data_IF_200064554739
#
_entry.id   IF_200064554739
#
_cell.length_a   1.000
_cell.length_b   1.000
_cell.length_c   1.000
_cell.angle_alpha   90.00
_cell.angle_beta   90.00
_cell.angle_gamma   90.00
#
_symmetry.space_group_name_H-M   'P 1'
#
loop_
_entity.id
_entity.type
_entity.pdbx_description
1 polymer ?
#
# COMPACT_ATOMS: atom_id res chain seq x y z
N UNK A 1 -17.50 -3.11 -37.76
CA UNK A 1 -16.77 -4.64 -36.65
C UNK A 1 -16.29 -3.58 -35.13
N UNK A 2 -16.69 -3.52 -33.89
CA UNK A 2 -16.38 -3.40 -32.90
C UNK A 2 -15.05 -4.33 -32.41
N UNK A 3 -14.01 -3.05 -32.46
CA UNK A 3 -12.76 -4.38 -31.91
C UNK A 3 -13.03 -4.92 -30.63
N UNK A 4 -12.97 -3.60 -29.81
CA UNK A 4 -13.28 -3.80 -28.22
C UNK A 4 -14.27 -5.12 -27.81
N UNK A 5 -15.29 -5.33 -28.57
CA UNK A 5 -15.80 -7.22 -28.84
C UNK A 5 -15.04 -8.52 -28.95
N UNK A 6 -13.87 -8.15 -29.07
CA UNK A 6 -13.04 -9.34 -29.31
C UNK A 6 -11.44 -9.31 -28.57
N UNK A 7 -11.85 -8.40 -27.76
CA UNK A 7 -10.79 -8.39 -26.57
C UNK A 7 -11.05 -9.43 -25.23
N UNK A 8 -9.85 -9.69 -24.54
CA UNK A 8 -10.32 -10.77 -23.37
C UNK A 8 -11.90 -10.22 -22.89
N UNK A 9 -12.68 -11.12 -22.67
CA UNK A 9 -13.55 -11.07 -21.68
C UNK A 9 -13.37 -10.87 -20.35
N UNK A 10 -12.24 -11.56 -19.78
CA UNK A 10 -12.17 -11.50 -18.38
C UNK A 10 -11.67 -10.11 -17.50
N UNK A 11 -11.20 -9.33 -18.68
CA UNK A 11 -10.70 -8.02 -18.37
C UNK A 11 -11.96 -6.91 -17.80
N UNK A 12 -13.35 -7.56 -18.27
CA UNK A 12 -14.23 -6.87 -17.59
C UNK A 12 -14.74 -7.11 -15.88
N UNK A 13 -13.77 -8.02 -15.37
CA UNK A 13 -13.48 -8.66 -14.08
C UNK A 13 -12.66 -7.41 -13.23
N UNK A 14 -11.65 -6.68 -13.86
CA UNK A 14 -10.64 -6.05 -13.25
C UNK A 14 -11.38 -4.41 -13.01
N UNK A 15 -11.50 -4.06 -11.85
CA UNK A 15 -11.98 -2.92 -10.97
C UNK A 15 -11.30 -1.84 -11.84
N UNK A 16 -12.28 -1.07 -12.02
CA UNK A 16 -11.64 0.78 -12.46
C UNK A 16 -11.28 1.29 -11.54
N UNK A 17 -10.44 2.10 -11.78
CA UNK A 17 -9.81 3.19 -10.60
C UNK A 17 -10.02 4.22 -10.73
N UNK A 18 -11.13 4.06 -9.71
CA UNK A 18 -12.17 5.62 -9.16
C UNK A 18 -11.75 6.17 -8.77
N UNK A 19 -10.59 5.94 -8.33
CA UNK A 19 -9.58 7.17 -7.24
C UNK A 19 -8.89 8.18 -8.64
N UNK A 20 -8.86 8.01 -9.51
CA UNK A 20 -8.12 8.44 -10.37
C UNK A 20 -9.53 9.72 -10.82
N UNK A 21 -10.60 8.91 -11.27
CA UNK A 21 -11.71 9.82 -12.16
C UNK A 21 -12.08 10.86 -10.54
N UNK A 22 -12.28 10.04 -9.20
CA UNK A 22 -12.27 11.23 -8.53
C UNK A 22 -11.33 12.41 -8.55
N UNK A 23 -9.95 12.14 -8.16
CA UNK A 23 -9.53 13.02 -8.35
C UNK A 23 -9.50 14.14 -9.53
N UNK A 24 -9.44 13.72 -10.47
CA UNK A 24 -9.70 14.83 -12.30
C UNK A 24 -10.77 15.64 -11.34
N UNK A 25 -11.81 15.26 -11.10
CA UNK A 25 -12.92 16.06 -10.87
C UNK A 25 -12.44 16.90 -9.49
N UNK A 26 -12.19 16.34 -8.13
CA UNK A 26 -11.65 17.80 -7.72
C UNK A 26 -10.48 18.70 -7.94
N UNK A 27 -9.42 18.36 -8.42
CA UNK A 27 -8.13 19.52 -9.37
C UNK A 27 -9.43 20.38 -9.96
N UNK A 28 -10.65 20.16 -10.76
CA UNK A 28 -11.55 21.46 -11.43
C UNK A 28 -11.88 22.05 -10.67
N UNK A 29 -11.97 21.87 -9.15
CA UNK A 29 -12.48 22.71 -8.17
C UNK A 29 -12.07 24.31 -7.83
N UNK A 30 -12.13 24.70 -8.17
CA UNK A 30 -10.78 25.97 -7.41
C UNK A 30 -10.95 26.22 -5.85
N UNK A 31 -10.13 26.17 -5.17
CA UNK A 31 -9.90 26.32 -3.89
C UNK A 31 -10.61 25.33 -3.03
N UNK A 32 -10.07 24.19 -3.60
CA UNK A 32 -10.39 22.95 -2.66
C UNK A 32 -9.33 22.25 -1.96
N UNK A 33 -9.33 22.00 -0.84
CA UNK A 33 -8.86 21.28 -0.11
C UNK A 33 -8.47 20.11 -0.25
N UNK A 34 -7.23 18.99 -0.54
CA UNK A 34 -7.54 17.82 -1.27
C UNK A 34 -6.57 17.29 0.19
N UNK A 35 -7.56 16.16 0.60
CA UNK A 35 -7.43 15.00 1.33
C UNK A 35 -7.03 13.63 1.30
N UNK A 36 -7.17 13.73 -0.25
CA UNK A 36 -7.30 12.29 -1.40
C UNK A 36 -6.02 12.00 -1.45
N UNK A 37 -4.72 12.61 -1.27
CA UNK A 37 -3.49 11.65 -1.86
C UNK A 37 -3.23 11.27 -1.26
N UNK A 38 -2.49 9.88 -2.06
CA UNK A 38 -1.80 8.67 -0.96
C UNK A 38 -0.36 8.69 -1.74
N UNK A 39 0.50 9.94 -1.65
CA UNK A 39 1.98 10.04 -1.86
C UNK A 39 2.12 11.37 -0.80
N UNK A 40 3.75 10.83 -0.18
CA UNK A 40 4.28 12.11 0.60
C UNK A 40 4.04 13.62 -0.13
N UNK A 41 4.11 14.42 0.72
CA UNK A 41 3.84 15.99 -0.13
C UNK A 41 5.13 16.68 0.61
N UNK A 42 6.48 15.82 0.81
CA UNK A 42 7.96 15.98 1.25
C UNK A 42 8.54 15.56 -0.61
N UNK A 43 9.53 16.45 -0.49
CA UNK A 43 9.94 16.12 -1.17
C UNK A 43 11.76 15.16 -0.84
N UNK A 44 11.84 14.24 -2.00
CA UNK A 44 12.84 12.89 -2.22
C UNK A 44 14.76 13.86 -1.42
N UNK A 45 14.91 13.05 -0.69
CA UNK A 45 15.64 13.89 0.15
C UNK A 45 17.28 14.31 -0.71
N UNK A 46 17.79 15.32 -0.21
CA UNK A 46 18.46 16.09 -0.98
C UNK A 46 20.28 15.01 -1.58
N UNK A 47 20.56 14.10 -1.01
CA UNK A 47 21.72 13.52 -1.12
C UNK A 47 20.82 12.23 -1.76
N UNK A 48 19.81 11.98 -1.85
CA UNK A 48 19.65 10.89 -2.92
C UNK A 48 19.15 10.99 -4.46
N UNK A 49 18.59 12.85 -4.44
CA UNK A 49 18.93 13.31 -5.75
C UNK A 49 20.19 13.47 -6.29
N UNK A 50 20.93 14.24 -5.55
CA UNK A 50 22.17 14.26 -6.35
C UNK A 50 23.22 12.66 -6.69
N UNK A 51 22.61 11.62 -5.68
CA UNK A 51 23.13 10.55 -6.42
C UNK A 51 22.73 9.62 -7.87
N UNK A 52 21.49 10.23 -7.95
CA UNK A 52 20.61 9.84 -9.85
C UNK A 52 21.29 10.85 -10.16
N UNK A 53 21.46 12.31 -10.03
CA UNK A 53 21.99 13.17 -11.19
C UNK A 53 23.21 12.60 -11.25
N UNK A 54 24.20 11.99 -10.67
CA UNK A 54 25.67 12.30 -10.34
C UNK A 54 25.36 10.57 -11.36
N UNK A 55 24.65 9.81 -11.17
CA UNK A 55 24.36 8.83 -11.97
C UNK A 55 24.38 9.04 -13.37
N UNK A 56 23.15 9.59 -13.85
CA UNK A 56 23.01 10.02 -15.11
C UNK A 56 24.47 10.65 -15.38
N UNK A 57 24.97 11.63 -15.03
CA UNK A 57 26.17 12.66 -15.45
C UNK A 57 27.51 11.64 -15.73
N UNK A 58 27.53 10.24 -15.26
CA UNK A 58 27.95 9.35 -15.23
C UNK A 58 28.15 8.16 -16.17
N UNK A 59 26.75 8.60 -17.11
CA UNK A 59 26.79 7.52 -18.03
C UNK A 59 25.71 6.14 -17.70
N UNK A 60 25.58 6.09 -15.84
CA UNK A 60 24.79 4.79 -15.80
C UNK A 60 23.19 4.73 -16.14
N UNK A 61 23.16 4.75 -17.39
CA UNK A 61 22.20 4.91 -18.06
C UNK A 61 21.91 3.68 -19.18
N UNK A 62 22.50 2.69 -19.28
CA UNK A 62 22.49 1.39 -19.67
C UNK A 62 21.62 0.82 -18.82
N UNK A 63 21.03 -0.67 -19.64
CA UNK A 63 20.48 -1.84 -18.95
C UNK A 63 21.35 -2.20 -17.37
N UNK A 64 20.45 -2.18 -16.50
CA UNK A 64 20.84 -3.42 -15.27
C UNK A 64 21.14 -4.39 -15.05
N UNK A 65 21.56 -5.34 -14.49
CA UNK A 65 21.57 -6.52 -14.15
C UNK A 65 19.31 -6.72 -13.78
N UNK A 66 19.04 -7.78 -14.58
CA UNK A 66 17.92 -8.22 -13.83
C UNK A 66 17.01 -8.01 -12.88
N UNK A 67 18.13 -8.71 -12.47
CA UNK A 67 17.64 -8.79 -10.59
C UNK A 67 17.44 -7.65 -10.09
N UNK A 68 18.69 -6.26 -10.09
CA UNK A 68 19.06 -5.30 -9.45
C UNK A 68 20.48 -5.38 -9.80
N UNK A 69 21.42 -3.88 -9.28
CA UNK A 69 22.34 -3.39 -9.47
C UNK A 69 23.24 -4.41 -7.95
N UNK A 70 23.99 -4.82 -7.67
CA UNK A 70 25.21 -5.65 -6.64
C UNK A 70 24.61 -4.76 -5.62
N UNK A 71 24.84 -3.93 -5.60
CA UNK A 71 25.22 -2.59 -4.76
C UNK A 71 24.01 -2.10 -3.93
N UNK A 72 22.82 -1.89 -4.57
CA UNK A 72 21.10 -2.26 -4.09
C UNK A 72 20.73 -3.50 -3.37
N UNK A 73 21.10 -4.17 -4.45
CA UNK A 73 20.75 -5.61 -3.58
C UNK A 73 21.26 -5.96 -2.17
N UNK A 74 22.53 -5.43 -1.97
CA UNK A 74 23.17 -5.37 -0.82
C UNK A 74 22.50 -4.64 0.25
N UNK A 75 22.81 -3.11 0.13
CA UNK A 75 21.63 -2.53 0.79
C UNK A 75 20.42 -2.97 1.28
N UNK A 76 19.90 -3.49 0.43
CA UNK A 76 18.32 -3.98 0.96
C UNK A 76 18.35 -5.26 1.65
N UNK A 77 19.71 -6.31 1.77
CA UNK A 77 19.31 -7.34 2.15
C UNK A 77 19.63 -6.66 3.52
N UNK A 78 20.85 -5.99 3.81
CA UNK A 78 21.19 -5.39 5.12
C UNK A 78 20.12 -4.48 5.68
N UNK A 79 19.23 -3.83 5.28
CA UNK A 79 18.18 -3.36 5.82
C UNK A 79 17.20 -4.08 6.23
N UNK A 80 16.46 -5.11 5.72
CA UNK A 80 15.64 -6.10 5.85
C UNK A 80 16.03 -7.09 7.10
N UNK A 81 17.74 -7.24 6.77
CA UNK A 81 17.82 -8.35 8.28
C UNK A 81 17.93 -7.04 9.32
N UNK A 82 18.17 -5.79 9.44
CA UNK A 82 18.15 -5.38 10.27
C UNK A 82 16.91 -4.74 11.26
N UNK A 83 15.42 -4.42 9.65
CA UNK A 83 14.15 -4.31 10.11
C UNK A 83 13.83 -5.61 10.87
N UNK A 84 13.20 -6.83 10.40
CA UNK A 84 12.84 -7.89 10.49
C UNK A 84 14.01 -9.54 11.02
N UNK A 85 15.17 -8.87 10.61
CA UNK A 85 15.99 -9.84 11.45
C UNK A 85 15.83 -11.30 10.93
N UNK A 86 15.47 -11.14 9.20
CA UNK A 86 15.72 -12.30 8.18
C UNK A 86 16.73 -11.63 7.64
N UNK A 87 17.82 -12.13 6.56
CA UNK A 87 18.65 -12.03 5.93
C UNK A 87 18.49 -13.18 4.77
N UNK A 88 18.07 -12.16 3.54
CA UNK A 88 18.33 -12.85 2.25
C UNK A 88 19.39 -12.47 1.28
N UNK A 89 19.73 -13.43 0.75
CA UNK A 89 20.51 -13.86 -0.21
C UNK A 89 20.77 -12.52 -1.29
N UNK A 90 21.42 -11.45 -1.65
CA UNK A 90 21.20 -10.41 -2.39
C UNK A 90 21.14 -11.18 -3.32
N UNK A 91 21.97 -12.05 -4.05
CA UNK A 91 22.27 -12.83 -5.77
C UNK A 91 20.91 -13.39 -5.58
N UNK A 92 20.35 -14.23 -4.61
CA UNK A 92 19.24 -15.11 -5.13
C UNK A 92 17.73 -15.00 -4.99
N UNK A 93 17.38 -14.13 -3.69
CA UNK A 93 16.23 -14.28 -2.97
C UNK A 93 15.63 -12.62 -2.97
N UNK A 94 16.48 -11.67 -3.70
CA UNK A 94 16.12 -10.01 -3.98
C UNK A 94 15.40 -9.75 -5.64
N UNK A 95 14.75 -8.98 -5.72
CA UNK A 95 14.43 -8.44 -6.69
C UNK A 95 13.65 -6.89 -6.92
N UNK A 96 14.92 -6.17 -7.35
CA UNK A 96 14.31 -4.87 -7.47
C UNK A 96 13.10 -4.71 -8.46
N UNK A 97 12.20 -3.59 -8.06
CA UNK A 97 10.90 -3.52 -9.43
C UNK A 97 10.57 -2.12 -9.30
N UNK A 98 9.83 -2.24 -10.05
CA UNK A 98 9.28 -1.05 -11.24
C UNK A 98 8.21 -0.50 -9.95
N UNK A 99 8.21 -0.09 -8.58
CA UNK A 99 7.46 -0.04 -7.60
C UNK A 99 7.00 -1.14 -6.95
N UNK A 100 6.33 -0.96 -6.25
CA UNK A 100 5.23 -2.40 -5.53
C UNK A 100 4.08 -2.22 -6.34
N UNK A 101 3.81 -1.54 -7.23
CA UNK A 101 2.77 -1.90 -7.92
C UNK A 101 3.60 -3.42 -8.87
N UNK A 102 4.21 -3.13 -9.37
CA UNK A 102 4.79 -4.27 -10.39
C UNK A 102 5.22 -5.37 -9.47
N UNK A 103 6.32 -5.45 -8.61
CA UNK A 103 6.25 -6.17 -7.18
C UNK A 103 4.95 -7.64 -7.23
N UNK A 104 3.25 -6.49 -6.68
CA UNK A 104 2.49 -7.14 -6.49
C UNK A 104 2.18 -8.23 -7.73
N UNK A 105 1.79 -6.97 -8.78
CA UNK A 105 1.30 -8.17 -10.43
C UNK A 105 2.25 -9.04 -10.88
N UNK A 106 3.61 -9.04 -10.36
CA UNK A 106 4.41 -10.10 -10.73
C UNK A 106 4.40 -11.40 -9.61
N UNK A 107 4.30 -11.31 -7.99
CA UNK A 107 3.98 -11.42 -7.23
C UNK A 107 2.37 -12.84 -7.47
N UNK A 108 1.61 -11.75 -7.71
CA UNK A 108 0.44 -12.41 -8.17
C UNK A 108 -0.27 -13.67 -9.43
N UNK A 109 0.83 -12.73 -10.60
CA UNK A 109 1.15 -13.64 -11.57
C UNK A 109 1.52 -14.90 -11.17
N UNK A 110 2.91 -15.01 -10.55
CA UNK A 110 3.48 -16.02 -10.46
C UNK A 110 2.80 -17.23 -9.68
N UNK A 111 2.08 -16.98 -8.55
CA UNK A 111 1.42 -17.69 -7.90
C UNK A 111 -0.31 -18.05 -8.62
N UNK A 112 -0.78 -17.84 -9.36
CA UNK A 112 -2.14 -17.97 -9.64
C UNK A 112 -2.59 -18.79 -10.95
N UNK A 113 -3.20 -19.79 -10.70
CA UNK A 113 -3.94 -20.48 -12.37
C UNK A 113 -4.96 -19.67 -12.28
N UNK A 114 -5.64 -20.33 -13.56
CA UNK A 114 -6.95 -20.17 -13.81
C UNK A 114 -8.02 -21.02 -12.94
N UNK A 115 -8.91 -20.32 -12.02
CA UNK A 115 -9.76 -20.51 -10.97
C UNK A 115 -8.87 -20.63 -9.62
N UNK A 116 -7.54 -20.35 -9.51
CA UNK A 116 -7.03 -20.02 -8.09
C UNK A 116 -7.88 -19.01 -7.44
N UNK A 117 -7.86 -18.79 -5.96
CA UNK A 117 -8.44 -17.79 -5.25
C UNK A 117 -7.11 -17.06 -4.59
N UNK A 118 -7.18 -15.81 -4.44
CA UNK A 118 -6.38 -15.27 -3.77
C UNK A 118 -7.29 -14.50 -2.75
N UNK A 119 -7.12 -14.36 -1.29
CA UNK A 119 -7.81 -13.57 -0.18
C UNK A 119 -7.13 -11.97 -0.36
N UNK A 120 -8.17 -11.50 -0.03
CA UNK A 120 -7.89 -10.06 -0.43
C UNK A 120 -8.23 -9.35 0.97
N UNK A 121 -8.04 -9.21 1.60
CA UNK A 121 -8.26 -8.37 3.21
C UNK A 121 -9.07 -6.93 2.54
N UNK A 122 -10.14 -6.71 2.87
CA UNK A 122 -10.82 -4.91 2.44
C UNK A 122 -11.29 -4.59 3.76
N UNK A 123 -11.25 -3.37 3.24
CA UNK A 123 -10.77 -2.21 2.61
C UNK A 123 -9.41 -2.32 2.55
N UNK A 124 -8.68 -2.28 1.30
CA UNK A 124 -7.20 -2.12 0.60
C UNK A 124 -7.15 -1.70 -0.65
N UNK A 125 -6.27 -1.20 -0.90
CA UNK A 125 -5.66 -0.65 -2.44
C UNK A 125 -5.70 -1.92 -3.00
N UNK A 126 -7.10 -1.31 -4.81
CA UNK A 126 -7.31 -2.58 -5.29
C UNK A 126 -6.48 -2.86 -6.13
N UNK A 127 -5.18 -2.99 -6.27
CA UNK A 127 -4.26 -3.52 -7.33
C UNK A 127 -4.12 -5.39 -6.88
N UNK A 128 -4.23 -5.71 -5.71
CA UNK A 128 -4.34 -7.51 -5.83
C UNK A 128 -5.73 -7.48 -6.34
N UNK A 129 -6.96 -6.85 -6.43
CA UNK A 129 -8.19 -7.54 -7.13
C UNK A 129 -7.70 -7.64 -8.59
N UNK A 130 -7.00 -6.32 -9.03
CA UNK A 130 -7.02 -6.40 -10.09
C UNK A 130 -5.74 -7.25 -10.69
N UNK A 131 -4.75 -7.42 -10.21
CA UNK A 131 -3.71 -8.70 -10.55
C UNK A 131 -4.41 -10.31 -10.67
N UNK A 132 -5.24 -10.48 -9.57
CA UNK A 132 -5.65 -11.73 -9.57
C UNK A 132 -6.76 -12.01 -10.87
N UNK A 133 -7.27 -10.92 -11.08
CA UNK A 133 -8.42 -11.11 -12.57
C UNK A 133 -7.57 -10.89 -13.44
N UNK A 134 -6.41 -10.36 -13.79
CA UNK A 134 -5.59 -9.98 -14.94
C UNK A 134 -4.51 -11.89 -15.20
N UNK A 135 -4.13 -12.18 -14.22
CA UNK A 135 -3.98 -13.35 -13.87
C UNK A 135 -4.75 -14.42 -14.12
N UNK A 136 -5.81 -14.11 -14.03
CA UNK A 136 -7.07 -15.45 -14.52
C UNK A 136 -7.88 -16.15 -13.26
N UNK A 137 -7.16 -15.33 -12.32
CA UNK A 137 -7.82 -15.92 -11.04
C UNK A 137 -8.80 -15.31 -10.27
N UNK A 138 -9.37 -15.74 -9.15
CA UNK A 138 -10.28 -14.90 -8.67
C UNK A 138 -9.56 -14.30 -7.00
N UNK A 139 -10.02 -12.91 -7.28
CA UNK A 139 -9.51 -12.25 -5.83
C UNK A 139 -10.91 -12.57 -4.79
N UNK A 140 -11.01 -12.64 -3.65
CA UNK A 140 -11.69 -13.16 -2.75
C UNK A 140 -11.57 -11.58 -1.80
N UNK A 141 -12.40 -10.73 -1.45
CA UNK A 141 -12.72 -9.73 -0.61
C UNK A 141 -13.04 -10.58 0.66
N UNK A 142 -12.31 -10.35 1.64
CA UNK A 142 -12.20 -10.80 3.08
C UNK A 142 -12.42 -9.32 3.81
N UNK A 143 -13.93 -9.39 4.05
CA UNK A 143 -14.32 -8.17 4.79
C UNK A 143 -14.09 -7.65 6.06
N UNK A 144 -13.09 -6.87 6.40
CA UNK A 144 -12.70 -7.00 7.52
C UNK A 144 -13.52 -5.44 8.51
N UNK A 145 -14.35 -4.91 8.08
CA UNK A 145 -15.03 -4.14 8.94
C UNK A 145 -15.78 -4.45 10.37
N UNK A 146 -16.33 -5.85 10.41
CA UNK A 146 -16.75 -6.27 11.51
C UNK A 146 -15.88 -7.03 12.57
N UNK A 147 -14.30 -6.64 12.36
CA UNK A 147 -13.15 -7.03 13.50
C UNK A 147 -12.28 -5.50 13.64
N UNK A 148 -12.82 -4.47 13.51
CA UNK A 148 -12.37 -3.12 13.56
C UNK A 148 -11.07 -2.97 12.38
N UNK A 149 -11.36 -3.33 10.98
CA UNK A 149 -10.77 -3.17 10.29
C UNK A 149 -9.10 -4.12 10.87
N UNK A 150 -9.37 -5.52 11.37
CA UNK A 150 -8.20 -6.09 11.68
C UNK A 150 -8.22 -7.84 10.84
N UNK A 151 -7.67 -7.95 10.04
CA UNK A 151 -7.34 -9.17 10.03
C UNK A 151 -7.12 -10.36 10.93
N UNK A 152 -8.09 -11.32 11.20
CA UNK A 152 -8.26 -12.06 12.14
C UNK A 152 -8.08 -13.94 11.79
N UNK A 153 -7.38 -14.49 12.60
CA UNK A 153 -7.41 -15.92 12.40
C UNK A 153 -8.42 -16.90 11.77
N UNK A 154 -9.84 -16.36 12.85
CA UNK A 154 -10.83 -17.13 12.68
C UNK A 154 -11.30 -16.21 11.18
N UNK A 155 -11.52 -15.02 10.77
CA UNK A 155 -12.13 -14.89 9.59
C UNK A 155 -11.31 -15.46 8.39
N UNK A 156 -9.34 -16.00 8.36
CA UNK A 156 -9.01 -16.21 7.70
C UNK A 156 -9.59 -17.87 7.24
N UNK A 157 -9.72 -18.30 8.49
CA UNK A 157 -10.33 -19.80 8.46
C UNK A 157 -11.91 -20.20 7.66
N UNK A 158 -12.83 -19.24 7.78
CA UNK A 158 -13.93 -18.79 7.65
C UNK A 158 -14.11 -19.07 5.52
N UNK A 159 -13.15 -18.27 5.29
CA UNK A 159 -12.86 -18.29 3.96
C UNK A 159 -12.28 -19.64 3.53
N UNK A 160 -11.22 -20.19 4.12
CA UNK A 160 -10.64 -21.67 4.08
C UNK A 160 -11.42 -22.67 4.17
N UNK A 161 -12.19 -22.74 5.25
CA UNK A 161 -13.29 -23.91 4.50
C UNK A 161 -14.44 -23.71 3.52
N UNK A 162 -14.74 -21.82 3.43
CA UNK A 162 -15.46 -22.19 1.84
C UNK A 162 -14.40 -22.00 0.33
N UNK A 163 -13.36 -22.12 0.91
CA UNK A 163 -12.61 -21.91 -0.98
C UNK A 163 -12.05 -22.94 -1.10
N UNK A 164 -11.56 -23.76 0.17
CA UNK A 164 -10.60 -25.32 0.37
C UNK A 164 -9.16 -24.93 -0.23
N UNK A 165 -9.03 -26.02 -1.30
CA UNK A 165 -7.59 -25.93 -2.19
C UNK A 165 -7.42 -24.94 -3.49
N UNK A 166 -8.82 -23.83 -3.15
CA UNK A 166 -8.62 -23.14 -4.75
C UNK A 166 -7.68 -21.80 -4.13
N UNK A 167 -7.78 -21.72 -2.77
CA UNK A 167 -6.97 -20.36 -1.85
C UNK A 167 -5.36 -20.73 -2.31
N UNK A 168 -4.55 -20.13 -3.01
CA UNK A 168 -3.25 -19.96 -3.70
C UNK A 168 -2.54 -19.04 -2.41
N UNK A 169 -3.38 -17.88 -2.67
CA UNK A 169 -2.45 -16.65 -1.61
C UNK A 169 -3.22 -15.81 -0.80
N UNK A 170 -3.03 -15.30 0.35
CA UNK A 170 -3.38 -14.15 1.23
C UNK A 170 -2.45 -13.05 1.04
N UNK A 171 -2.79 -12.03 0.86
CA UNK A 171 -2.73 -10.91 1.19
C UNK A 171 -2.40 -10.34 2.69
N UNK A 172 -1.54 -9.54 3.02
CA UNK A 172 -1.24 -9.15 4.16
C UNK A 172 -0.57 -7.41 3.81
N UNK A 173 -1.30 -6.54 4.28
CA UNK A 173 -1.10 -5.24 4.13
C UNK A 173 -0.81 -4.32 5.56
N UNK A 174 0.34 -4.07 5.74
CA UNK A 174 0.66 -3.77 7.41
C UNK A 174 1.97 -2.65 7.55
N UNK A 175 1.83 -1.61 7.25
CA UNK A 175 0.16 -0.47 7.82
C UNK A 175 -0.73 -1.06 7.02
N UNK A 176 -2.10 -0.60 7.09
CA UNK A 176 -2.86 -1.00 6.33
C UNK A 176 -3.31 0.98 5.24
N UNK A 177 -3.40 0.63 3.95
CA UNK A 177 -3.88 1.78 3.40
C UNK A 177 -5.55 1.03 3.22
N UNK A 178 -6.56 1.70 3.45
CA UNK A 178 -6.83 3.24 3.99
C UNK A 178 -7.50 3.52 4.91
N UNK A 179 -6.73 2.25 5.71
CA UNK A 179 -7.51 2.15 7.60
C UNK A 179 -6.61 2.82 8.62
N UNK A 180 -5.29 2.90 8.00
CA UNK A 180 -3.81 3.50 9.22
C UNK A 180 -3.81 2.23 10.14
N UNK A 181 -4.32 1.07 10.05
CA UNK A 181 -3.97 -0.12 11.16
C UNK A 181 -3.33 -0.51 10.93
N UNK A 182 -2.28 -0.77 11.55
CA UNK A 182 -1.26 -1.54 11.72
C UNK A 182 -1.09 -3.01 12.91
N UNK A 183 -1.24 -4.11 11.90
CA UNK A 183 -1.47 -5.28 12.95
C UNK A 183 0.25 -5.57 13.75
N UNK A 184 0.05 -5.94 15.31
CA UNK A 184 1.54 -6.15 15.88
C UNK A 184 2.13 -7.62 15.57
N UNK A 185 3.01 -7.73 16.45
CA UNK A 185 3.79 -9.33 15.88
C UNK A 185 2.62 -10.54 16.43
N UNK A 186 1.89 -10.34 17.75
CA UNK A 186 1.16 -11.45 18.17
C UNK A 186 -0.06 -11.59 16.96
N UNK A 187 -0.45 -10.57 16.59
CA UNK A 187 -1.85 -10.84 15.37
C UNK A 187 -1.30 -11.39 14.40
N UNK A 188 0.09 -10.72 13.53
CA UNK A 188 0.63 -11.82 12.32
C UNK A 188 0.83 -12.78 12.63
N UNK A 189 1.50 -13.40 13.81
CA UNK A 189 1.61 -15.02 14.40
C UNK A 189 0.32 -15.82 14.47
N UNK A 190 -0.19 -15.37 14.96
CA UNK A 190 -1.51 -15.90 14.72
C UNK A 190 -2.18 -15.94 13.24
N UNK A 191 -1.98 -15.25 12.72
CA UNK A 191 -2.32 -15.22 11.22
C UNK A 191 -1.76 -16.46 10.08
N UNK A 192 -0.42 -16.29 10.60
CA UNK A 192 0.51 -17.38 10.34
C UNK A 192 0.37 -18.24 10.41
N UNK A 193 0.25 -19.23 12.17
CA UNK A 193 -0.22 -20.31 12.02
C UNK A 193 -1.65 -20.89 11.64
N UNK A 194 -2.52 -20.15 10.93
CA UNK A 194 -3.56 -21.02 10.24
C UNK A 194 -2.97 -21.13 8.71
N UNK A 195 -2.18 -20.01 8.40
CA UNK A 195 -1.64 -21.04 6.79
C UNK A 195 -0.61 -21.73 6.77
N UNK A 196 0.25 -21.81 7.86
CA UNK A 196 1.21 -22.59 8.48
C UNK A 196 1.17 -23.97 7.52
N UNK A 197 1.88 -24.43 6.55
CA UNK A 197 1.93 -25.69 6.28
C UNK A 197 0.98 -25.98 4.95
N UNK A 198 0.16 -25.10 5.28
CA UNK A 198 -1.01 -25.08 3.81
C UNK A 198 0.38 -24.47 2.43
N UNK A 199 -0.32 -25.38 1.39
CA UNK A 199 0.55 -24.48 0.13
C UNK A 199 -0.60 -23.30 -0.34
N UNK A 200 -0.60 -22.51 0.81
CA UNK A 200 -0.94 -20.59 0.30
C UNK A 200 0.38 -19.70 0.67
N UNK A 201 0.65 -18.88 -0.14
CA UNK A 201 1.68 -18.15 -0.45
C UNK A 201 1.04 -16.54 0.34
N UNK A 202 1.99 -16.06 1.22
CA UNK A 202 1.31 -14.92 1.77
C UNK A 202 2.41 -13.83 1.12
N UNK A 203 1.64 -12.84 0.68
CA UNK A 203 1.80 -11.68 0.14
C UNK A 203 2.10 -10.61 0.92
N UNK A 204 2.44 -10.92 1.32
CA UNK A 204 3.33 -9.08 2.72
C UNK A 204 3.74 -7.65 2.09
N UNK A 205 2.77 -7.06 1.76
CA UNK A 205 3.00 -5.39 1.65
C UNK A 205 3.32 -4.54 2.70
N UNK A 206 4.34 -4.33 2.57
CA UNK A 206 5.24 -3.39 3.98
C UNK A 206 5.93 -2.02 3.69
N UNK A 207 4.94 -1.39 2.43
CA UNK A 207 5.49 -0.50 1.49
C UNK A 207 5.49 1.20 2.62
N UNK A 208 4.55 0.20 4.13
CA UNK A 208 4.44 1.71 4.76
C UNK A 208 5.20 1.48 6.29
N UNK A 209 6.12 0.31 6.31
CA UNK A 209 7.10 0.23 7.41
C UNK A 209 7.56 1.14 8.53
N UNK A 210 7.83 1.96 7.83
CA UNK A 210 9.06 2.97 7.93
C UNK A 210 7.96 4.25 8.62
N UNK A 211 6.84 4.15 8.55
CA UNK A 211 5.53 4.94 8.93
C UNK A 211 4.75 4.19 9.89
N UNK A 212 5.18 3.19 10.72
CA UNK A 212 3.88 3.00 11.50
C UNK A 212 4.75 3.82 13.40
N UNK A 213 3.45 4.14 13.79
CA UNK A 213 3.73 5.02 15.20
C UNK A 213 3.40 4.04 16.69
N UNK A 214 3.96 2.36 16.17
CA UNK A 214 3.83 2.06 17.30
C UNK A 214 5.31 2.54 18.24
N UNK A 215 4.96 2.52 19.30
CA UNK A 215 5.95 2.70 20.79
C UNK A 215 6.95 1.15 20.38
N UNK A 216 8.63 1.11 20.82
CA UNK A 216 9.25 0.01 20.27
C UNK A 216 9.55 0.10 18.82
N UNK A 217 9.26 0.45 18.01
CA UNK A 217 9.55 0.18 16.91
C UNK A 217 11.04 0.38 16.26
N UNK A 218 11.83 -0.05 17.09
CA UNK A 218 13.31 -0.81 16.66
C UNK A 218 12.92 -1.96 16.09
N UNK A 219 11.77 -2.87 16.28
CA UNK A 219 11.82 -3.77 15.71
C UNK A 219 10.06 -3.96 14.87
N UNK A 220 10.75 -3.58 13.81
CA UNK A 220 8.85 -3.15 12.78
C UNK A 220 8.41 -4.90 12.79
N UNK A 221 6.67 -5.16 13.38
CA UNK A 221 6.01 -6.28 13.08
C UNK A 221 5.80 -6.87 11.77
N UNK A 222 6.59 -8.20 11.14
CA UNK A 222 6.36 -8.34 10.22
C UNK A 222 6.11 -9.99 9.86
N UNK A 223 5.10 -10.76 9.43
CA UNK A 223 4.09 -11.64 9.49
C UNK A 223 5.87 -13.00 8.53
N UNK A 224 7.06 -11.97 7.84
CA UNK A 224 8.04 -12.57 7.13
C UNK A 224 8.71 -13.57 8.20
N UNK A 225 8.95 -12.98 10.02
CA UNK A 225 9.70 -13.38 11.31
C UNK A 225 8.59 -14.96 11.84
N UNK A 226 7.76 -14.93 11.15
CA UNK A 226 6.84 -16.33 11.33
C UNK A 226 6.85 -17.47 10.41
N UNK A 227 6.91 -16.72 9.03
CA UNK A 227 6.15 -17.33 7.78
C UNK A 227 6.93 -17.49 7.36
N UNK A 228 8.82 -16.74 6.92
CA UNK A 228 9.70 -16.76 5.94
C UNK A 228 9.42 -18.02 4.52
N UNK A 229 9.22 -19.00 4.99
CA UNK A 229 9.52 -19.78 3.40
C UNK A 229 8.11 -19.79 2.80
N UNK A 230 6.97 -18.79 3.01
CA UNK A 230 5.85 -19.12 2.22
C UNK A 230 5.79 -17.56 1.81
N UNK A 231 6.10 -16.63 2.39
CA UNK A 231 6.07 -14.94 2.22
C UNK A 231 7.01 -14.43 1.14
N UNK A 232 6.31 -14.03 0.30
CA UNK A 232 6.35 -12.71 -0.65
C UNK A 232 6.42 -11.15 0.07
N UNK A 233 7.74 -10.79 0.37
CA UNK A 233 7.70 -9.66 1.23
C UNK A 233 7.67 -8.40 0.23
N UNK A 234 6.79 -7.83 0.09
CA UNK A 234 6.87 -6.51 -0.87
C UNK A 234 7.55 -5.23 -0.02
N UNK A 235 8.36 -4.27 -0.36
CA UNK A 235 8.65 -3.24 0.15
C UNK A 235 9.14 -2.30 -0.95
N UNK A 236 9.74 -0.96 -0.33
CA UNK A 236 10.64 0.07 -1.49
C UNK A 236 10.46 1.82 -0.83
N UNK A 237 10.84 2.60 -1.59
CA UNK A 237 11.23 4.04 -1.92
C UNK A 237 9.61 4.54 -1.76
N UNK A 238 8.96 4.52 -2.46
CA UNK A 238 7.81 5.76 -2.73
C UNK A 238 7.39 6.18 -1.21
N UNK A 239 7.50 5.61 -0.07
CA UNK A 239 6.58 6.04 1.02
C UNK A 239 7.70 6.62 2.23
N UNK A 240 8.82 5.91 2.27
CA UNK A 240 9.69 5.87 3.30
C UNK A 240 10.35 6.78 2.81
N UNK A 241 10.91 7.57 1.94
CA UNK A 241 11.74 8.11 1.15
C UNK A 241 11.35 9.12 0.18
N UNK A 242 10.02 9.16 -0.06
CA UNK A 242 9.12 10.38 -0.72
C UNK A 242 10.16 10.09 -2.48
N UNK A 243 9.63 8.57 -2.92
CA UNK A 243 10.37 8.24 -4.45
C UNK A 243 9.11 7.87 -5.11
N UNK A 244 7.94 8.31 -4.63
CA UNK A 244 6.65 7.93 -5.68
C UNK A 244 6.92 7.99 -7.13
N UNK A 245 7.55 9.00 -7.69
CA UNK A 245 7.92 9.24 -9.17
C UNK A 245 8.97 8.57 -9.92
N UNK A 246 9.77 7.91 -8.82
CA UNK A 246 11.31 7.52 -9.26
C UNK A 246 11.00 5.71 -9.69
N UNK A 247 9.22 5.18 -9.38
CA UNK A 247 9.28 3.65 -9.64
C UNK A 247 10.13 2.71 -9.25
N UNK A 248 10.76 2.56 -7.72
CA UNK A 248 11.56 1.79 -7.01
C UNK A 248 11.19 1.64 -6.17
N UNK A 249 11.29 -0.18 -6.21
CA UNK A 249 10.54 -0.81 -5.03
C UNK A 249 11.76 -2.14 -5.16
N UNK A 250 11.47 -3.19 -4.41
CA UNK A 250 11.99 -4.50 -3.94
C UNK A 250 10.82 -5.35 -3.44
N UNK A 251 11.26 -7.06 -3.98
CA UNK A 251 10.26 -8.31 -3.57
C UNK A 251 11.31 -9.34 -2.77
N UNK A 252 11.08 -9.81 -1.81
CA UNK A 252 12.45 -10.79 -1.33
C UNK A 252 11.45 -11.87 -0.78
N UNK A 253 12.07 -12.96 -1.47
CA UNK A 253 11.51 -14.58 -1.26
C UNK A 253 12.58 -15.93 -1.17
N UNK A 254 12.01 -16.99 -0.59
CA UNK A 254 12.87 -17.42 -0.80
C UNK A 254 13.21 -18.34 -2.76
N UNK A 255 14.25 -18.44 -2.84
CA UNK A 255 15.09 -18.53 -4.00
C UNK A 255 14.13 -19.37 -5.00
N UNK A 256 13.72 -20.87 -4.30
CA UNK A 256 13.23 -21.43 -5.40
C UNK A 256 11.35 -20.61 -5.80
N UNK A 257 11.19 -19.32 -4.87
CA UNK A 257 10.34 -18.71 -4.99
C UNK A 257 10.50 -17.62 -5.98
N UNK A 258 11.76 -16.40 -5.28
CA UNK A 258 11.87 -15.48 -6.60
C UNK A 258 12.26 -16.67 -7.76
N UNK A 259 13.20 -17.30 -7.94
CA UNK A 259 13.34 -17.40 -9.44
C UNK A 259 12.19 -17.77 -10.55
N UNK A 260 11.05 -18.27 -9.37
CA UNK A 260 9.27 -18.15 -10.76
C UNK A 260 9.08 -16.36 -10.46
N UNK A 261 8.99 -15.90 -9.58
CA UNK A 261 8.79 -14.30 -9.62
C UNK A 261 9.57 -13.46 -10.95
N UNK A 262 11.05 -13.79 -10.57
CA UNK A 262 11.82 -13.17 -11.59
C UNK A 262 11.46 -13.83 -13.39
N UNK A 263 11.05 -14.49 -13.45
CA UNK A 263 10.32 -14.94 -15.01
C UNK A 263 9.06 -14.08 -15.42
N UNK A 264 8.39 -13.48 -14.53
CA UNK A 264 7.46 -12.97 -14.57
C UNK A 264 7.88 -11.20 -14.48
N UNK A 265 8.74 -10.83 -14.15
CA UNK A 265 9.52 -9.55 -13.97
C UNK A 265 9.92 -9.19 -14.81
N UNK A 266 11.05 -10.21 -15.61
CA UNK A 266 11.68 -10.49 -16.19
C UNK A 266 11.24 -9.97 -17.88
N UNK A 267 10.11 -10.03 -17.77
CA UNK A 267 8.89 -10.32 -19.17
C UNK A 267 8.39 -9.27 -19.09
N UNK A 268 8.11 -8.26 -17.56
CA UNK A 268 7.08 -7.60 -18.04
C UNK A 268 8.29 -6.43 -17.78
N UNK A 269 8.82 -5.79 -17.66
CA UNK A 269 10.07 -4.42 -17.26
C UNK A 269 11.35 -4.57 -17.78
N UNK A 270 11.94 -5.78 -17.64
CA UNK A 270 13.07 -6.42 -18.56
C UNK A 270 14.16 -5.74 -16.84
N UNK A 271 14.14 -4.66 -16.40
CA UNK A 271 14.63 -4.17 -15.38
C UNK A 271 14.37 -2.90 -14.40
N UNK A 272 14.66 -2.38 -13.88
CA UNK A 272 14.63 -0.80 -13.15
C UNK A 272 16.31 0.05 -13.60
N UNK A 273 15.59 0.99 -14.00
CA UNK A 273 16.69 2.17 -14.33
C UNK A 273 17.88 2.36 -13.50
N UNK A 274 18.83 2.11 -13.89
CA UNK A 274 20.17 2.06 -13.44
C UNK A 274 20.68 2.71 -12.32
N UNK A 275 20.20 4.23 -12.86
CA UNK A 275 20.33 5.91 -12.11
C UNK A 275 19.34 5.48 -10.96
N UNK A 276 18.25 4.91 -11.04
CA UNK A 276 17.56 5.43 -9.85
C UNK A 276 17.95 4.25 -8.72
N UNK A 277 18.18 3.37 -9.26
CA UNK A 277 18.75 2.32 -8.25
C UNK A 277 20.21 2.93 -7.75
N UNK A 278 20.46 3.37 -8.03
CA UNK A 278 22.00 4.09 -7.19
C UNK A 278 21.50 5.10 -6.66
N UNK A 279 20.32 6.02 -6.76
CA UNK A 279 19.77 6.54 -6.01
C UNK A 279 19.43 5.48 -4.69
N UNK A 280 18.30 4.75 -4.95
CA UNK A 280 17.99 4.21 -3.88
C UNK A 280 18.59 3.27 -2.87
N UNK A 281 19.76 3.16 -3.22
CA UNK A 281 21.50 2.60 -2.88
C UNK A 281 21.46 4.00 -1.90
N UNK A 282 21.42 4.99 -2.11
CA UNK A 282 22.29 5.86 -1.61
C UNK A 282 21.10 5.96 -0.37
N UNK A 283 19.87 5.61 -0.74
CA UNK A 283 18.85 6.32 0.35
C UNK A 283 18.86 5.00 1.72
N UNK A 284 19.31 4.03 1.26
CA UNK A 284 19.41 2.66 2.30
C UNK A 284 20.75 3.16 3.05
N UNK A 285 21.79 2.95 2.43
CA UNK A 285 23.25 3.46 2.96
C UNK A 285 22.90 4.49 3.84
N UNK A 286 22.80 5.54 3.13
CA UNK A 286 22.96 7.06 4.18
C UNK A 286 21.52 7.81 4.45
N UNK A 287 20.75 7.48 4.09
CA UNK A 287 19.55 8.20 4.69
C UNK A 287 18.71 7.52 5.39
N UNK A 288 19.18 6.59 6.30
CA UNK A 288 18.20 5.85 7.22
C UNK A 288 17.66 6.50 8.49
N UNK A 289 18.10 7.96 8.98
CA UNK A 289 17.49 8.88 9.57
C UNK A 289 16.06 9.47 8.60
N UNK A 290 16.39 9.68 7.72
CA UNK A 290 15.38 10.38 6.39
C UNK A 290 13.58 9.97 7.01
N UNK A 291 13.12 8.96 6.58
CA UNK A 291 11.92 8.22 7.21
C UNK A 291 11.41 9.10 8.99
N UNK A 292 12.52 8.73 9.53
CA UNK A 292 12.58 9.41 11.06
C UNK A 292 11.39 10.68 10.87
N UNK A 293 12.52 11.62 10.42
CA UNK A 293 12.34 12.90 10.42
C UNK A 293 10.63 12.98 9.45
N UNK A 294 10.37 12.22 9.27
CA UNK A 294 8.68 12.33 7.94
C UNK A 294 8.06 11.82 8.69
N UNK A 295 7.99 11.02 9.58
CA UNK A 295 7.66 10.21 10.44
C UNK A 295 7.18 10.61 11.56
N UNK A 296 7.93 11.93 12.04
CA UNK A 296 7.56 12.65 13.32
C UNK A 296 6.40 13.50 12.61
N UNK A 297 6.84 14.61 11.67
CA UNK A 297 5.84 15.23 11.01
C UNK A 297 4.57 14.47 11.12
N UNK A 298 4.92 13.51 9.99
CA UNK A 298 3.13 12.34 9.97
C UNK A 298 2.51 12.47 11.30
N UNK A 299 2.91 12.15 12.07
CA UNK A 299 2.48 11.92 13.87
C UNK A 299 1.89 13.53 14.24
N UNK A 300 2.69 14.88 14.34
CA UNK A 300 1.98 15.69 14.48
C UNK A 300 0.56 16.01 13.26
N UNK A 301 0.73 15.76 12.30
CA UNK A 301 -0.48 15.67 11.37
C UNK A 301 -1.54 15.07 11.93
N UNK A 302 -1.04 13.77 12.08
CA UNK A 302 -2.13 13.04 12.58
C UNK A 302 -3.26 13.21 13.67
N UNK A 303 -2.18 13.26 14.44
CA UNK A 303 -2.83 14.19 15.76
C UNK A 303 -3.80 15.11 15.79
N UNK A 304 -3.48 16.21 15.05
CA UNK A 304 -4.52 17.21 14.60
C UNK A 304 -5.66 16.75 13.99
N UNK A 305 -5.51 16.18 12.71
CA UNK A 305 -6.41 15.29 11.98
C UNK A 305 -8.01 14.63 12.98
N UNK A 306 -6.93 13.36 13.42
CA UNK A 306 -7.28 12.42 14.42
C UNK A 306 -8.44 13.29 15.50
N UNK A 307 -7.83 14.45 16.38
CA UNK A 307 -8.35 15.06 17.49
C UNK A 307 -9.80 15.82 16.68
N UNK A 308 -9.29 16.36 15.55
CA UNK A 308 -10.24 17.33 15.07
C UNK A 308 -11.42 16.63 14.50
N UNK A 309 -11.73 15.63 13.63
CA UNK A 309 -12.46 14.15 13.93
C UNK A 309 -13.33 14.13 14.88
N UNK A 310 -12.46 13.57 15.72
CA UNK A 310 -13.04 13.35 17.14
C UNK A 310 -13.99 14.65 17.98
N UNK A 311 -13.57 15.51 17.95
CA UNK A 311 -14.22 16.72 18.24
C UNK A 311 -15.14 17.13 17.39
N UNK A 312 -15.42 16.96 16.43
CA UNK A 312 -17.10 17.13 15.28
C UNK A 312 -17.60 16.22 15.40
N UNK A 313 -17.31 14.68 16.19
CA UNK A 313 -18.46 13.38 16.71
C UNK A 313 -17.96 12.51 15.08
N UNK A 314 -17.26 12.14 14.67
CA UNK A 314 -16.74 11.46 13.97
C UNK A 314 -16.17 9.84 14.31
N UNK A 315 -16.43 8.98 13.77
CA UNK A 315 -16.25 7.74 14.41
C UNK A 315 -14.95 7.69 13.46
N UNK A 316 -13.60 7.25 13.75
CA UNK A 316 -12.86 6.35 13.16
C UNK A 316 -11.80 5.40 13.67
N UNK A 317 -10.96 4.99 12.30
CA UNK A 317 -9.89 4.11 13.10
C UNK A 317 -9.24 5.07 13.73
N UNK A 318 -8.05 3.97 14.54
CA UNK A 318 -6.94 4.75 15.41
C UNK A 318 -6.14 4.35 14.26
N UNK A 319 -5.62 5.51 13.67
CA UNK A 319 -4.71 5.54 12.58
C UNK A 319 -2.95 5.19 13.84
N UNK A 320 -2.42 4.04 13.64
CA UNK A 320 -1.31 2.99 13.92
C UNK A 320 -0.07 3.63 13.22
N UNK A 321 -0.66 4.06 11.51
CA UNK A 321 0.59 3.69 10.69
C UNK A 321 -0.16 3.93 9.60
N UNK A 322 0.96 3.83 8.24
CA UNK A 322 0.81 5.42 7.13
C UNK A 322 0.58 6.56 6.97
N UNK A 323 -0.63 7.16 6.57
CA UNK A 323 -0.73 8.60 6.79
C UNK A 323 -2.40 8.33 6.41
N UNK A 324 -3.18 7.83 6.62
CA UNK A 324 -4.65 7.89 6.63
C UNK A 324 -5.40 7.72 8.04
N UNK A 325 -6.47 8.11 7.58
CA UNK A 325 -7.59 8.03 8.85
C UNK A 325 -8.93 7.51 8.44
N UNK A 326 -9.42 6.37 8.47
CA UNK A 326 -10.58 6.22 7.92
C UNK A 326 -11.74 6.25 8.97
N UNK A 327 -12.73 7.13 8.28
CA UNK A 327 -13.85 7.92 9.42
C UNK A 327 -14.90 7.36 8.97
N UNK A 328 -16.21 6.79 9.71
CA UNK A 328 -17.04 6.30 9.20
C UNK A 328 -18.30 7.90 9.14
N UNK A 329 -18.95 7.97 8.14
CA UNK A 329 -19.85 9.35 7.92
C UNK A 329 -21.05 9.24 8.95
N UNK A 330 -21.08 10.43 9.52
CA UNK A 330 -22.04 10.53 10.63
C UNK A 330 -23.55 10.35 10.23
N UNK A 331 -24.07 9.79 11.05
CA UNK A 331 -25.50 9.19 10.35
C UNK A 331 -26.54 10.02 9.68
N UNK A 332 -26.49 11.59 10.06
CA UNK A 332 -27.19 13.03 9.79
C UNK A 332 -26.65 13.08 8.48
N UNK A 333 -25.83 12.38 7.59
CA UNK A 333 -25.54 13.03 6.66
C UNK A 333 -25.40 11.85 5.50
N UNK A 334 -25.30 12.33 4.59
CA UNK A 334 -25.09 11.24 2.97
C UNK A 334 -24.63 9.88 3.32
N UNK A 335 -25.26 9.15 3.53
CA UNK A 335 -24.72 7.67 3.44
C UNK A 335 -23.88 6.66 2.45
N UNK A 336 -24.54 7.25 1.23
CA UNK A 336 -23.42 7.16 0.04
C UNK A 336 -22.64 7.90 0.26
N UNK A 337 -21.42 7.04 0.24
CA UNK A 337 -20.02 7.36 0.68
C UNK A 337 -19.41 8.15 -1.18
N UNK A 338 -19.56 7.71 -2.39
CA UNK A 338 -19.50 8.21 -3.44
C UNK A 338 -20.12 9.55 -3.41
N UNK A 339 -21.14 9.80 -2.84
CA UNK A 339 -22.18 10.95 -3.52
C UNK A 339 -22.21 12.36 -1.85
N UNK A 340 -21.34 11.14 -0.75
CA UNK A 340 -21.15 12.53 0.62
C UNK A 340 -19.87 12.87 -0.20
N UNK A 341 -18.76 12.41 -0.70
CA UNK A 341 -17.50 12.87 -1.29
C UNK A 341 -17.73 14.02 -2.21
N UNK A 342 -18.20 13.30 -3.36
CA UNK A 342 -18.92 14.47 -4.21
C UNK A 342 -19.93 16.03 -3.93
N UNK A 343 -20.53 15.81 -3.12
CA UNK A 343 -21.23 16.75 -2.58
C UNK A 343 -20.00 17.82 -1.03
N UNK A 344 -19.59 16.96 -0.30
CA UNK A 344 -18.21 17.64 0.46
C UNK A 344 -17.49 18.27 -0.50
N UNK A 345 -16.79 17.59 -1.69
CA UNK A 345 -15.80 18.51 -2.26
C UNK A 345 -16.74 19.90 -3.06
N UNK A 346 -17.21 19.65 -3.43
CA UNK A 346 -18.36 20.71 -4.49
C UNK A 346 -18.47 21.84 -3.19
N UNK A 347 -19.64 21.50 -1.74
CA UNK A 347 -20.00 22.83 -1.02
C UNK A 347 -19.01 23.16 -0.15
N UNK A 348 -18.44 21.89 0.83
CA UNK A 348 -17.44 22.45 1.38
C UNK A 348 -15.79 22.73 1.03
N UNK A 349 -15.55 22.47 -0.49
CA UNK A 349 -14.36 22.81 -0.91
C UNK A 349 -13.24 21.58 -0.04
N UNK A 350 -13.78 20.34 -0.03
CA UNK A 350 -12.87 19.19 0.89
C UNK A 350 -13.34 18.38 0.43
N UNK A 351 -11.46 17.72 -0.03
CA UNK A 351 -12.01 16.57 -1.20
C UNK A 351 -11.37 15.20 0.02
N UNK A 352 -11.77 14.15 -0.12
CA UNK A 352 -11.57 12.63 0.61
C UNK A 352 -11.95 12.13 -0.10
N UNK A 353 -11.21 10.79 -0.03
CA UNK A 353 -11.80 9.64 -0.89
C UNK A 353 -12.61 8.73 -0.63
N UNK A 354 -13.55 8.55 -1.13
CA UNK A 354 -14.97 7.62 -0.93
C UNK A 354 -14.56 6.10 -0.46
N UNK A 355 -15.14 5.31 0.66
CA UNK A 355 -14.18 4.33 0.95
C UNK A 355 -14.78 3.15 0.46
N UNK A 356 -15.44 3.19 -0.31
CA UNK A 356 -16.45 1.80 -1.44
C UNK A 356 -14.99 1.93 -2.18
N UNK A 357 -14.25 2.75 -2.64
CA UNK A 357 -13.15 2.44 -3.67
C UNK A 357 -12.17 1.48 -3.24
N UNK A 358 -12.22 1.21 -2.10
CA UNK A 358 -11.29 -0.09 -1.20
C UNK A 358 -12.01 -1.27 -1.17
N UNK A 359 -12.84 -1.69 -2.07
CA UNK A 359 -14.01 -2.97 -1.72
C UNK A 359 -14.35 -2.54 -0.79
N UNK A 360 -15.37 -4.58 -0.33
CA UNK A 360 -16.11 -4.43 0.37
C UNK A 360 -15.48 -4.18 2.11
N UNK A 361 -16.66 -3.36 2.97
CA UNK A 361 -16.02 -3.15 4.37
C UNK A 361 -16.13 -1.23 4.10
N UNK A 362 -15.67 -0.73 3.05
CA UNK A 362 -15.72 0.77 2.98
C UNK A 362 -16.59 1.78 2.72
N UNK A 363 -17.87 0.85 2.47
CA UNK A 363 -19.05 1.96 2.16
C UNK A 363 -19.36 2.41 3.43
N UNK A 364 -19.86 3.63 3.42
CA UNK A 364 -20.34 4.46 4.44
C UNK A 364 -18.72 5.34 5.27
N UNK A 365 -18.15 4.94 4.47
CA UNK A 365 -16.83 5.36 5.24
C UNK A 365 -16.15 6.07 4.20
N UNK A 366 -15.00 7.06 4.27
CA UNK A 366 -14.30 7.84 3.58
C UNK A 366 -12.71 8.18 4.13
N UNK A 367 -11.62 8.01 3.52
CA UNK A 367 -10.43 8.26 3.43
C UNK A 367 -9.68 9.29 3.82
N UNK A 368 -9.49 10.13 4.51
CA UNK A 368 -8.59 11.25 4.80
C UNK A 368 -7.08 10.90 5.11
N UNK A 369 -6.52 11.54 3.86
CA UNK A 369 -4.79 11.41 4.47
C UNK A 369 -4.47 12.78 4.63
N UNK A 370 -3.45 12.08 5.43
CA UNK A 370 -2.79 13.45 6.16
C UNK A 370 -1.33 13.66 5.95
N UNK A 371 -0.79 13.03 4.47
CA UNK A 371 0.53 13.57 3.73
C UNK A 371 0.13 15.02 3.22
N UNK A 372 -0.19 16.41 3.86
CA UNK A 372 -0.33 17.71 3.33
C UNK A 372 -0.16 18.29 4.86
N UNK A 373 0.24 19.70 4.01
CA UNK A 373 0.81 20.81 4.96
C UNK A 373 -0.25 21.31 6.05
N UNK A 374 0.30 21.40 7.40
CA UNK A 374 -0.48 21.22 8.75
C UNK A 374 -1.79 22.15 8.88
N UNK A 375 -1.45 23.84 7.90
CA UNK A 375 -2.42 24.38 7.77
C UNK A 375 -3.62 24.26 6.64
N UNK A 376 -3.54 22.94 5.81
CA UNK A 376 -4.39 21.96 4.87
C UNK A 376 -5.54 22.06 5.69
N UNK A 377 -4.56 20.79 6.41
CA UNK A 377 -5.55 20.13 7.63
C UNK A 377 -6.33 21.03 8.50
N UNK A 378 -6.03 21.79 9.01
CA UNK A 378 -6.53 22.84 9.73
C UNK A 378 -8.04 23.40 9.14
N UNK A 379 -7.86 24.11 7.92
CA UNK A 379 -8.32 24.82 6.56
C UNK A 379 -9.70 23.56 6.58
N UNK A 380 -9.30 22.21 6.39
CA UNK A 380 -10.05 21.26 6.21
C UNK A 380 -11.16 20.50 7.28
N UNK A 381 -10.39 20.78 8.80
CA UNK A 381 -11.45 21.29 10.02
C UNK A 381 -12.23 22.05 9.93
N UNK A 382 -11.85 23.23 9.70
CA UNK A 382 -12.64 24.57 9.92
C UNK A 382 -13.89 24.27 8.53
N UNK A 383 -13.83 23.73 7.74
CA UNK A 383 -14.64 23.25 6.65
C UNK A 383 -15.71 22.29 6.59
N UNK A 384 -15.42 21.36 7.22
CA UNK A 384 -16.12 20.37 7.97
C UNK A 384 -16.63 20.19 8.51
N UNK A 385 -16.66 21.58 9.96
CA UNK A 385 -17.11 21.77 10.89
C UNK A 385 -18.30 22.66 10.22
N UNK A 386 -17.82 23.70 9.42
CA UNK A 386 -19.00 24.46 8.76
C UNK A 386 -19.46 24.07 7.82
N UNK A 387 -19.93 22.83 7.34
CA UNK A 387 -20.51 21.94 6.26
C UNK A 387 -21.70 21.22 7.48
N UNK A 388 -20.89 20.26 8.32
CA UNK A 388 -21.49 19.57 9.24
C UNK A 388 -23.11 20.01 10.31
N UNK A 389 -22.08 21.50 10.81
CA UNK A 389 -23.16 22.09 11.25
C UNK A 389 -24.82 22.58 10.47
N UNK A 390 -24.05 23.01 9.45
CA UNK A 390 -25.52 23.26 8.51
C UNK A 390 -26.30 22.41 7.77
N UNK A 391 -26.37 21.15 8.93
CA UNK A 391 -27.08 19.69 8.16
C UNK A 391 -27.27 19.31 9.33
N UNK A 392 -26.93 19.63 11.09
CA UNK A 392 -27.22 19.21 12.05
C UNK A 392 -28.73 19.76 12.00
#
# INVERSE_FOLDING_TARGET
MKMEEHMRTDLKRVPTMKIFDFAIFTKSIEGIVELTIGEPDFNTPGHVKEAGMAAIANNRTHYAPQRGTAGLLSAISDDVAKKIGKVYDPATEILVTNGVTEGAYAAVTAITNPGDVILVPTPTFSIYMADAAIAGGTAVEVDTSKTNFRLTPELIQSYLDEYGDRVKGLVVVNPTNPTGITMNQDELDAIADVVRDKPIFVIADEIYDQLAYMEGADQYPSIVKSLPEQTILLNGFSKSYAMTGWRVAYMCAPKPITDELFKVHGFAVTDVATFVQDAAEEALRNGQEDPAAMRAQYQERRNVLYQGLQELGWETTNPEGAFYIFAKIPDYLEQDDEKFAYDLAEKAKVAVTPGSYFGAGGEGYVRFSYATDLNVIKTALDRLQKYCAARR
#
